data_IF_101245067992
#
_entry.id   IF_101245067992
#
_cell.length_a   1.000
_cell.length_b   1.000
_cell.length_c   1.000
_cell.angle_alpha   90.00
_cell.angle_beta   90.00
_cell.angle_gamma   90.00
#
_symmetry.space_group_name_H-M   'P 1'
#
loop_
_entity.id
_entity.type
_entity.pdbx_description
1 polymer ?
#
# COMPACT_ATOMS: atom_id res chain seq x y z
N UNK A 1 16.54 -24.33 -0.84
CA UNK A 1 16.02 -23.01 0.56
C UNK A 1 17.60 -23.26 0.99
N UNK A 2 18.18 -22.33 1.69
CA UNK A 2 19.84 -22.35 1.98
C UNK A 2 20.75 -20.83 1.59
N UNK A 3 21.68 -20.83 1.52
CA UNK A 3 22.33 -19.28 0.70
C UNK A 3 22.43 -19.59 -0.27
N UNK A 4 23.84 -20.24 -1.19
CA UNK A 4 24.34 -20.13 -2.17
C UNK A 4 23.76 -21.21 -2.95
N UNK A 5 24.02 -21.21 -3.99
CA UNK A 5 23.34 -22.66 -4.83
C UNK A 5 25.06 -23.97 -4.66
N UNK A 6 24.75 -24.85 -4.57
CA UNK A 6 25.89 -25.88 -4.33
C UNK A 6 25.14 -26.88 -5.57
N UNK A 7 26.58 -27.81 -5.41
CA UNK A 7 26.16 -29.47 -6.30
C UNK A 7 24.76 -29.93 -6.33
N UNK A 8 24.56 -30.38 -5.21
CA UNK A 8 23.42 -30.39 -5.14
C UNK A 8 21.95 -29.86 -5.78
N UNK A 9 22.40 -28.06 -5.80
CA UNK A 9 21.12 -27.61 -6.64
C UNK A 9 21.41 -28.25 -8.09
N UNK A 10 22.57 -28.31 -8.53
CA UNK A 10 23.11 -28.71 -10.12
C UNK A 10 22.71 -29.87 -10.47
N UNK A 11 22.41 -30.68 -9.77
CA UNK A 11 22.13 -32.44 -9.87
C UNK A 11 20.44 -32.21 -10.04
N UNK A 12 20.12 -31.64 -8.88
CA UNK A 12 18.11 -31.30 -9.43
C UNK A 12 17.94 -30.53 -10.26
N UNK A 13 18.66 -29.28 -10.80
CA UNK A 13 18.50 -28.24 -12.09
C UNK A 13 18.59 -29.22 -13.51
N UNK A 14 19.81 -30.05 -13.49
CA UNK A 14 19.84 -30.64 -14.32
C UNK A 14 18.64 -31.51 -15.00
N UNK A 15 17.73 -31.79 -13.68
CA UNK A 15 16.43 -32.70 -13.95
C UNK A 15 15.18 -31.82 -14.80
N UNK A 16 15.18 -30.66 -14.13
CA UNK A 16 14.31 -29.86 -14.80
C UNK A 16 14.94 -29.18 -16.20
N UNK A 17 15.89 -28.69 -16.34
CA UNK A 17 16.33 -28.58 -17.91
C UNK A 17 15.87 -29.81 -18.98
N UNK A 18 15.46 -30.92 -18.49
CA UNK A 18 14.76 -32.12 -19.50
C UNK A 18 13.38 -31.58 -19.76
N UNK A 19 13.03 -30.62 -18.57
CA UNK A 19 11.14 -30.21 -18.97
C UNK A 19 11.49 -28.69 -20.05
N UNK A 20 12.04 -27.81 -19.14
CA UNK A 20 12.04 -26.45 -19.45
C UNK A 20 13.65 -26.39 -20.32
N UNK A 21 13.35 -25.45 -21.12
CA UNK A 21 15.47 -25.48 -21.44
C UNK A 21 15.83 -24.42 -21.23
N UNK A 22 14.90 -23.18 -20.40
CA UNK A 22 15.60 -22.00 -19.97
C UNK A 22 15.11 -22.09 -18.10
N UNK A 23 15.18 -22.96 -17.22
CA UNK A 23 14.99 -22.96 -16.02
C UNK A 23 15.52 -21.75 -15.08
N UNK A 24 14.67 -21.19 -14.04
CA UNK A 24 15.96 -19.85 -13.34
C UNK A 24 15.43 -20.97 -11.84
N UNK A 25 16.75 -21.34 -10.94
CA UNK A 25 16.80 -21.25 -9.64
C UNK A 25 16.30 -20.31 -8.29
N UNK A 26 16.03 -20.66 -7.99
CA UNK A 26 15.51 -20.02 -6.67
C UNK A 26 15.64 -20.16 -5.85
N UNK A 27 16.84 -19.17 -4.79
CA UNK A 27 17.06 -19.79 -3.40
C UNK A 27 16.36 -18.65 -2.44
N UNK A 28 15.54 -19.51 -1.31
CA UNK A 28 15.18 -18.53 -0.29
C UNK A 28 16.02 -19.25 1.34
N UNK A 29 16.51 -17.59 1.99
CA UNK A 29 17.31 -18.01 2.91
C UNK A 29 16.29 -17.36 4.09
N UNK A 30 15.54 -18.25 4.48
CA UNK A 30 14.56 -18.29 6.16
C UNK A 30 15.34 -17.62 7.09
N UNK A 31 16.45 -17.70 7.50
CA UNK A 31 17.17 -17.28 8.87
C UNK A 31 18.07 -16.33 7.89
N UNK A 32 17.99 -15.67 7.04
CA UNK A 32 18.76 -14.68 7.00
C UNK A 32 18.08 -13.23 7.83
N UNK A 33 19.32 -12.44 8.60
CA UNK A 33 18.96 -11.34 9.33
C UNK A 33 19.11 -10.06 8.31
N UNK A 34 19.10 -10.17 7.22
CA UNK A 34 19.17 -8.80 6.89
C UNK A 34 17.69 -7.95 6.34
N UNK A 35 17.43 -7.03 5.72
CA UNK A 35 16.19 -5.84 5.66
C UNK A 35 15.87 -6.30 4.46
N UNK A 36 16.54 -6.49 3.35
CA UNK A 36 16.11 -7.41 1.84
C UNK A 36 15.49 -8.10 2.10
N UNK A 37 14.58 -8.71 1.10
CA UNK A 37 14.00 -10.10 1.05
C UNK A 37 14.76 -10.94 0.78
N UNK A 38 14.60 -11.96 1.41
CA UNK A 38 15.89 -12.97 1.59
C UNK A 38 15.85 -14.28 0.44
N UNK A 39 15.66 -13.93 -0.85
CA UNK A 39 15.78 -14.42 -1.76
C UNK A 39 16.80 -13.79 -3.11
N UNK A 40 17.44 -14.93 -3.79
CA UNK A 40 18.24 -14.81 -4.80
C UNK A 40 17.58 -15.38 -5.56
N UNK A 41 18.07 -15.17 -7.31
CA UNK A 41 18.01 -16.31 -8.38
C UNK A 41 18.95 -16.06 -9.37
N UNK A 42 19.12 -17.06 -9.82
CA UNK A 42 20.04 -17.72 -10.84
C UNK A 42 19.55 -18.55 -11.90
N UNK A 43 20.46 -17.89 -13.30
CA UNK A 43 20.09 -18.41 -14.54
C UNK A 43 21.58 -19.64 -14.30
N UNK A 44 21.26 -20.96 -15.28
CA UNK A 44 22.23 -22.08 -15.38
C UNK A 44 23.12 -21.96 -16.68
N UNK A 45 24.20 -22.02 -16.35
CA UNK A 45 25.25 -21.22 -17.79
C UNK A 45 26.03 -22.82 -18.21
N UNK A 46 26.29 -22.88 -19.16
CA UNK A 46 27.21 -23.85 -19.23
C UNK A 46 28.39 -23.08 -19.85
N UNK A 47 29.77 -23.21 -19.08
CA UNK A 47 30.67 -22.97 -19.26
C UNK A 47 32.06 -24.12 -19.26
N UNK A 48 33.11 -23.95 -20.11
CA UNK A 48 34.35 -24.16 -20.39
C UNK A 48 35.07 -24.12 -19.08
N UNK A 49 35.06 -25.04 -17.47
CA UNK A 49 35.85 -24.94 -16.65
C UNK A 49 37.05 -26.20 -16.59
N UNK A 50 37.99 -25.98 -16.69
CA UNK A 50 38.92 -26.93 -16.63
C UNK A 50 39.06 -27.95 -18.09
N UNK A 51 38.52 -27.02 -19.21
CA UNK A 51 38.06 -28.09 -20.57
C UNK A 51 36.85 -29.33 -20.22
N UNK A 52 36.53 -28.96 -19.07
CA UNK A 52 34.92 -29.52 -19.49
C UNK A 52 33.67 -28.70 -19.24
N UNK A 53 33.04 -29.21 -20.32
CA UNK A 53 31.44 -28.70 -20.23
C UNK A 53 31.03 -28.55 -18.66
N UNK A 54 31.17 -27.32 -18.13
CA UNK A 54 30.36 -27.44 -16.22
C UNK A 54 28.81 -26.37 -16.36
N UNK A 55 27.84 -26.77 -15.61
CA UNK A 55 26.94 -26.14 -15.61
C UNK A 55 27.01 -25.06 -14.38
N UNK A 56 27.10 -24.11 -14.47
CA UNK A 56 27.41 -23.08 -13.44
C UNK A 56 26.31 -21.89 -13.25
N UNK A 57 25.71 -21.32 -11.78
CA UNK A 57 24.87 -20.69 -11.66
C UNK A 57 25.37 -18.98 -11.82
N UNK A 58 24.82 -18.33 -12.58
CA UNK A 58 25.14 -16.80 -12.48
C UNK A 58 23.57 -15.91 -11.76
N UNK A 59 23.82 -15.18 -10.91
CA UNK A 59 23.12 -14.26 -9.99
C UNK A 59 22.35 -13.59 -10.82
N UNK A 60 20.99 -13.73 -10.91
CA UNK A 60 20.24 -12.25 -11.99
C UNK A 60 19.67 -11.70 -10.97
N UNK A 61 19.33 -10.52 -11.07
CA UNK A 61 18.97 -8.90 -10.96
C UNK A 61 17.25 -9.33 -10.80
N UNK A 62 16.65 -8.87 -10.08
CA UNK A 62 14.94 -9.42 -10.10
C UNK A 62 14.43 -8.33 -8.91
N UNK A 63 13.21 -7.80 -10.27
CA UNK A 63 12.60 -6.63 -9.19
C UNK A 63 10.54 -7.60 -8.92
N UNK A 64 10.10 -7.08 -7.43
CA UNK A 64 9.21 -7.51 -7.58
C UNK A 64 7.98 -6.90 -8.20
N UNK A 65 7.42 -7.54 -9.08
CA UNK A 65 5.86 -7.01 -10.19
C UNK A 65 5.12 -7.43 -9.28
N UNK A 66 4.08 -6.56 -9.28
CA UNK A 66 2.61 -7.28 -8.69
C UNK A 66 1.53 -6.44 -8.89
N UNK A 67 0.14 -7.45 -10.05
CA UNK A 67 -0.47 -6.65 -10.62
C UNK A 67 -1.49 -5.75 -9.26
N UNK A 68 -2.33 -5.11 -9.87
CA UNK A 68 -3.36 -4.01 -8.74
C UNK A 68 -4.14 -4.80 -7.75
N UNK A 69 -4.55 -5.93 -8.63
CA UNK A 69 -5.33 -6.87 -7.16
C UNK A 69 -4.79 -7.54 -6.64
N UNK A 70 -3.47 -8.33 -6.78
CA UNK A 70 -2.50 -8.38 -6.16
C UNK A 70 -1.94 -7.74 -4.72
N UNK A 71 -1.74 -6.34 -5.46
CA UNK A 71 -1.32 -5.43 -4.40
C UNK A 71 -2.09 -4.77 -3.37
N UNK A 72 -3.41 -4.87 -3.67
CA UNK A 72 -4.78 -4.84 -2.53
C UNK A 72 -4.78 -5.90 -1.86
N UNK A 73 -4.71 -7.38 -2.06
CA UNK A 73 -4.46 -8.78 -1.96
C UNK A 73 -3.66 -8.24 -0.20
N UNK A 74 -2.23 -8.28 -0.85
CA UNK A 74 -0.89 -8.08 -0.08
C UNK A 74 -0.78 -7.22 1.08
N UNK A 75 -1.71 -5.66 0.81
CA UNK A 75 -1.84 -4.86 1.22
C UNK A 75 -2.64 -4.79 2.26
N UNK A 76 -4.01 -5.72 2.08
CA UNK A 76 -5.02 -6.26 3.63
C UNK A 76 -4.16 -7.53 4.44
N UNK A 77 -3.57 -8.83 3.65
CA UNK A 77 -2.59 -9.72 4.29
C UNK A 77 -1.87 -8.75 5.34
N UNK A 78 -0.95 -7.75 4.98
CA UNK A 78 0.05 -7.19 5.70
C UNK A 78 -0.83 -6.03 7.16
N UNK A 79 -1.80 -6.02 6.76
CA UNK A 79 -2.46 -5.15 7.78
C UNK A 79 -3.10 -6.25 8.85
N UNK A 80 -3.84 -7.37 8.45
CA UNK A 80 -4.13 -8.37 9.15
C UNK A 80 -2.95 -8.96 10.23
N UNK A 81 -1.73 -9.32 9.59
CA UNK A 81 -0.13 -9.62 10.57
C UNK A 81 0.07 -8.66 11.60
N UNK A 82 -0.22 -7.18 11.34
CA UNK A 82 0.02 -6.44 12.39
C UNK A 82 -0.69 -5.89 13.48
N UNK A 83 -1.95 -5.56 12.60
CA UNK A 83 -2.95 -5.37 13.74
C UNK A 83 -3.66 -6.88 14.43
N UNK A 84 -2.93 -6.87 15.27
CA UNK A 84 -4.07 -8.15 16.17
C UNK A 84 -5.81 -8.16 15.79
N UNK A 85 -5.99 -9.36 15.60
CA UNK A 85 -7.83 -9.18 15.64
C UNK A 85 -9.06 -8.55 15.91
N UNK A 86 -8.33 -7.47 16.84
CA UNK A 86 -9.39 -6.49 17.37
C UNK A 86 -9.75 -5.04 16.80
N UNK A 87 -10.34 -5.45 15.96
CA UNK A 87 -10.82 -4.00 15.59
C UNK A 87 -11.10 -3.74 14.30
N UNK A 88 -12.05 -3.10 13.54
CA UNK A 88 -12.74 -2.98 12.21
C UNK A 88 -12.32 -1.33 12.39
N UNK A 89 -10.86 -1.51 11.53
CA UNK A 89 -10.09 -0.17 11.42
C UNK A 89 -10.89 0.99 10.70
N UNK A 90 -11.78 2.05 11.29
CA UNK A 90 -12.62 3.10 10.57
C UNK A 90 -11.55 2.97 9.07
N UNK A 91 -12.93 3.64 8.19
CA UNK A 91 -12.47 3.96 7.04
C UNK A 91 -11.47 4.68 6.64
N UNK A 92 -11.71 5.73 7.81
CA UNK A 92 -11.31 6.87 7.97
C UNK A 92 -9.42 6.59 8.22
N UNK A 93 -8.90 5.54 8.74
CA UNK A 93 -7.99 5.37 9.56
C UNK A 93 -7.07 4.47 8.31
N UNK A 94 -8.15 3.55 7.59
CA UNK A 94 -7.71 3.02 6.70
C UNK A 94 -6.87 4.00 5.05
N UNK A 95 -7.54 4.88 5.17
CA UNK A 95 -7.36 6.00 4.23
C UNK A 95 -6.21 7.16 4.34
N UNK A 96 -6.73 7.47 5.56
CA UNK A 96 -5.03 8.08 6.27
C UNK A 96 -3.93 7.19 6.36
N UNK A 97 -4.39 6.06 6.47
CA UNK A 97 -2.73 5.21 6.90
C UNK A 97 -2.16 5.16 4.60
N UNK A 98 -2.65 5.13 4.21
CA UNK A 98 -2.86 5.62 2.65
C UNK A 98 -1.78 6.50 2.51
N UNK A 99 -2.27 7.36 2.71
CA UNK A 99 -1.55 9.03 2.11
C UNK A 99 -0.36 9.20 3.39
N UNK A 100 -0.19 8.58 4.52
CA UNK A 100 0.72 8.46 5.41
C UNK A 100 1.97 7.76 4.98
N UNK A 101 1.88 6.49 4.19
CA UNK A 101 2.16 5.97 3.59
C UNK A 101 3.49 6.12 2.54
N UNK A 102 2.05 7.11 1.34
CA UNK A 102 2.66 7.88 0.44
C UNK A 102 3.87 8.82 0.38
N UNK A 103 3.26 9.69 2.02
CA UNK A 103 4.23 10.82 2.37
C UNK A 103 5.00 10.07 2.78
N UNK A 104 5.65 9.30 3.70
CA UNK A 104 6.68 8.88 4.04
C UNK A 104 7.63 8.04 3.12
N UNK A 105 6.78 7.22 1.97
CA UNK A 105 7.78 7.16 0.93
C UNK A 105 8.32 8.15 0.11
N UNK A 106 7.88 9.52 0.36
CA UNK A 106 8.44 10.19 -1.17
C UNK A 106 9.42 11.06 0.02
N UNK A 107 8.97 10.94 1.25
CA UNK A 107 10.03 12.27 2.29
C UNK A 107 11.42 11.31 1.94
N UNK A 108 11.57 9.73 1.87
CA UNK A 108 12.39 9.04 2.18
C UNK A 108 13.19 9.23 0.66
N UNK A 109 12.53 8.97 -0.51
CA UNK A 109 13.44 9.62 -1.65
C UNK A 109 13.78 10.95 -1.87
N UNK A 110 13.07 12.38 -1.57
CA UNK A 110 13.63 13.39 -1.31
C UNK A 110 14.81 13.22 -0.65
N UNK A 111 14.65 12.80 0.78
CA UNK A 111 16.16 12.79 1.75
C UNK A 111 17.11 12.14 1.04
N UNK A 112 17.00 11.21 0.13
CA UNK A 112 18.21 10.59 -0.51
C UNK A 112 18.88 11.30 -1.58
N UNK A 113 18.19 11.82 -2.51
CA UNK A 113 18.76 12.74 -3.33
C UNK A 113 19.06 14.30 -2.82
N UNK A 114 18.79 14.63 -1.77
CA UNK A 114 19.25 15.92 -0.95
C UNK A 114 20.88 15.14 -0.67
N UNK A 115 20.68 14.10 0.35
CA UNK A 115 22.14 13.64 0.75
C UNK A 115 23.14 13.42 -0.48
N UNK A 116 23.01 12.54 -1.43
CA UNK A 116 23.52 12.82 -3.04
C UNK A 116 24.24 14.07 -3.20
N UNK A 117 23.22 14.72 -3.29
CA UNK A 117 23.43 16.73 -3.49
C UNK A 117 24.54 16.92 -2.53
N UNK A 118 24.40 17.12 -1.02
CA UNK A 118 25.41 17.72 -0.33
C UNK A 118 26.39 16.93 -0.41
N UNK A 119 26.35 15.21 -0.31
CA UNK A 119 27.82 14.78 -0.75
C UNK A 119 28.79 15.29 -1.66
N UNK A 120 28.01 15.56 -2.67
CA UNK A 120 28.74 15.94 -3.93
C UNK A 120 29.12 17.41 -4.15
N UNK A 121 28.17 17.88 -3.62
CA UNK A 121 28.74 19.63 -3.35
C UNK A 121 29.96 19.89 -2.21
N UNK A 122 30.25 18.39 -0.69
CA UNK A 122 31.46 18.61 -0.16
C UNK A 122 32.13 17.91 -0.52
N UNK A 123 32.60 17.46 -2.21
CA UNK A 123 33.16 16.22 -2.88
C UNK A 123 33.88 14.95 -2.15
N UNK A 124 32.66 15.06 -0.99
CA UNK A 124 32.79 13.40 -0.43
C UNK A 124 32.61 12.31 -1.54
N UNK A 125 31.54 12.73 -2.47
CA UNK A 125 31.13 11.69 -4.05
C UNK A 125 31.40 12.98 -5.27
N UNK A 126 31.82 11.68 -6.73
CA UNK A 126 31.93 12.10 -7.86
C UNK A 126 30.91 12.86 -8.24
N UNK A 127 30.96 14.04 -9.12
CA UNK A 127 29.80 14.43 -9.99
C UNK A 127 28.83 13.68 -10.73
N UNK A 128 27.58 13.42 -11.01
CA UNK A 128 27.03 12.53 -11.93
C UNK A 128 26.11 14.01 -12.07
N UNK A 129 26.32 14.51 -13.56
CA UNK A 129 25.76 16.02 -14.25
C UNK A 129 24.48 15.43 -14.51
N UNK A 130 24.12 14.09 -15.01
CA UNK A 130 22.56 13.44 -15.43
C UNK A 130 21.63 13.76 -14.15
N UNK A 131 22.29 13.27 -12.94
CA UNK A 131 21.20 13.34 -11.80
C UNK A 131 21.37 14.77 -11.19
N UNK A 132 22.27 15.50 -11.23
CA UNK A 132 22.12 16.68 -10.86
C UNK A 132 21.35 17.37 -11.75
N UNK A 133 21.73 17.22 -12.95
CA UNK A 133 20.44 18.11 -13.90
C UNK A 133 19.12 17.55 -13.94
N UNK A 134 18.65 16.88 -13.69
CA UNK A 134 17.22 15.78 -13.23
C UNK A 134 16.80 16.37 -11.55
N UNK A 135 17.65 16.30 -10.74
CA UNK A 135 17.48 17.18 -9.73
C UNK A 135 16.85 18.30 -9.48
N UNK A 136 17.86 19.19 -10.06
CA UNK A 136 17.67 20.43 -10.82
C UNK A 136 16.12 20.76 -11.50
N UNK A 137 16.08 20.20 -12.81
CA UNK A 137 14.83 20.30 -13.57
C UNK A 137 13.68 20.21 -12.19
N UNK A 138 13.40 19.62 -11.46
CA UNK A 138 12.89 18.84 -10.79
C UNK A 138 12.09 19.95 -9.82
N UNK A 139 13.25 20.57 -9.07
CA UNK A 139 13.33 21.54 -8.04
C UNK A 139 12.50 23.26 -8.50
N UNK A 140 12.78 23.21 -10.28
CA UNK A 140 12.11 24.15 -10.85
C UNK A 140 10.65 24.08 -11.69
N UNK A 141 10.42 22.94 -11.42
CA UNK A 141 9.31 22.48 -12.07
C UNK A 141 8.05 22.86 -10.62
N UNK A 142 8.47 23.18 -9.50
CA UNK A 142 7.64 23.69 -7.91
C UNK A 142 7.40 24.78 -8.25
N UNK A 143 6.19 25.12 -7.73
CA UNK A 143 5.03 24.08 -7.55
C UNK A 143 4.41 24.25 -8.73
N UNK A 144 3.65 22.51 -8.67
CA UNK A 144 3.29 22.34 -10.29
C UNK A 144 1.72 22.43 -10.83
N UNK A 145 1.21 23.03 -9.60
CA UNK A 145 0.04 23.54 -10.10
C UNK A 145 -0.26 24.46 -9.33
N UNK A 146 0.10 25.83 -9.88
CA UNK A 146 -0.83 26.99 -10.23
C UNK A 146 -1.19 27.45 -10.89
N UNK A 147 -2.22 27.46 -11.85
CA UNK A 147 -2.95 27.92 -12.85
C UNK A 147 -4.24 28.51 -12.32
N UNK A 148 -4.72 29.70 -12.97
CA UNK A 148 -6.29 30.25 -12.58
C UNK A 148 -7.12 29.32 -12.77
N UNK A 149 -6.95 28.36 -13.95
CA UNK A 149 -8.11 27.24 -14.11
C UNK A 149 -8.07 26.37 -13.39
N UNK A 150 -7.26 25.40 -12.26
CA UNK A 150 -7.12 24.67 -11.70
C UNK A 150 -7.30 25.43 -10.47
N UNK A 151 -7.35 26.54 -10.13
CA UNK A 151 -8.08 26.90 -8.85
C UNK A 151 -9.76 26.92 -8.76
N UNK A 152 -10.61 27.69 -10.10
CA UNK A 152 -11.52 27.26 -10.04
C UNK A 152 -12.27 26.28 -10.21
N UNK A 153 -11.49 25.11 -10.66
CA UNK A 153 -11.50 23.21 -10.51
C UNK A 153 -11.94 22.95 -9.34
N UNK A 154 -10.68 23.59 -8.80
CA UNK A 154 -10.38 22.65 -7.63
C UNK A 154 -11.86 23.23 -6.40
N UNK A 155 -11.53 24.74 -6.09
CA UNK A 155 -13.24 25.20 -5.52
C UNK A 155 -14.53 24.39 -5.98
N UNK A 156 -14.96 24.31 -7.13
CA UNK A 156 -15.59 23.50 -7.86
C UNK A 156 -15.72 22.15 -7.18
N UNK A 157 -15.32 21.84 -7.23
CA UNK A 157 -14.82 20.29 -6.50
C UNK A 157 -15.18 20.32 -5.09
N UNK A 158 -14.16 20.99 -4.66
CA UNK A 158 -14.78 21.40 -2.67
C UNK A 158 -16.26 21.61 -2.67
N UNK A 159 -16.74 22.55 -3.51
CA UNK A 159 -18.39 22.76 -3.06
C UNK A 159 -18.87 21.98 -3.26
N UNK A 160 -19.19 21.06 -4.53
CA UNK A 160 -19.98 19.69 -4.70
C UNK A 160 -19.64 18.24 -3.40
N UNK A 161 -18.35 17.94 -3.56
CA UNK A 161 -18.22 17.11 -1.86
C UNK A 161 -18.87 17.82 -0.89
N UNK A 162 -19.03 19.13 -0.14
CA UNK A 162 -19.32 20.02 0.60
C UNK A 162 -21.01 20.06 0.69
N UNK A 163 -21.46 20.10 -0.61
CA UNK A 163 -22.76 20.06 -0.32
C UNK A 163 -23.49 18.32 -0.54
N UNK A 164 -22.70 17.16 -1.24
CA UNK A 164 -22.96 16.19 -1.21
C UNK A 164 -23.12 15.22 0.33
N UNK A 165 -22.07 16.00 1.23
CA UNK A 165 -21.68 15.76 2.39
C UNK A 165 -22.89 16.24 3.46
N UNK A 166 -22.98 17.59 3.24
CA UNK A 166 -24.60 18.32 3.80
C UNK A 166 -26.03 17.84 3.71
N UNK A 167 -25.69 17.36 2.97
CA UNK A 167 -27.12 16.33 2.06
C UNK A 167 -27.19 15.09 2.84
N UNK A 168 -25.96 14.64 2.63
CA UNK A 168 -25.79 12.99 3.63
C UNK A 168 -26.29 13.15 4.52
N UNK A 169 -25.30 14.47 5.66
CA UNK A 169 -25.87 14.50 7.00
C UNK A 169 -27.03 14.94 7.36
N UNK A 170 -27.70 15.49 6.57
CA UNK A 170 -29.00 15.88 6.67
C UNK A 170 -30.21 14.37 6.89
N UNK A 171 -29.88 13.96 5.92
CA UNK A 171 -30.61 12.12 5.43
C UNK A 171 -30.24 11.72 6.99
N UNK A 172 -28.80 11.29 7.07
CA UNK A 172 -28.52 10.95 8.39
C UNK A 172 -29.51 11.06 9.68
N UNK A 173 -29.67 12.72 9.92
CA UNK A 173 -30.46 13.16 10.86
C UNK A 173 -32.22 12.92 10.69
N UNK A 174 -32.18 12.91 9.45
CA UNK A 174 -33.67 12.73 9.26
C UNK A 174 -34.13 11.33 10.01
N UNK A 175 -33.11 10.57 9.57
CA UNK A 175 -33.62 9.00 9.70
C UNK A 175 -33.37 8.92 11.40
N UNK A 176 -32.52 9.25 11.97
CA UNK A 176 -31.98 9.49 13.68
C UNK A 176 -33.71 10.23 14.03
N UNK A 177 -34.13 10.78 13.25
CA UNK A 177 -35.18 11.76 14.23
C UNK A 177 -36.54 10.87 13.78
N UNK A 178 -36.49 9.88 12.59
CA UNK A 178 -37.58 8.66 12.60
C UNK A 178 -37.44 7.66 13.59
N UNK A 179 -36.38 7.11 13.91
CA UNK A 179 -36.67 6.13 14.89
C UNK A 179 -36.88 6.88 16.65
N UNK A 180 -36.49 8.21 16.66
CA UNK A 180 -36.57 8.58 17.89
C UNK A 180 -37.97 9.13 18.05
N UNK A 181 -38.85 9.41 17.08
CA UNK A 181 -40.10 9.63 16.86
C UNK A 181 -41.46 8.44 16.80
N UNK A 182 -40.74 7.16 16.03
CA UNK A 182 -41.07 5.60 16.32
C UNK A 182 -41.01 5.15 17.84
N UNK A 183 -39.65 5.84 18.60
CA UNK A 183 -39.71 4.75 19.62
C UNK A 183 -40.48 5.75 20.66
N UNK A 184 -40.73 6.99 20.82
CA UNK A 184 -41.41 7.89 21.38
C UNK A 184 -43.12 7.66 21.30
N UNK A 185 -43.34 7.46 19.87
CA UNK A 185 -44.82 7.01 20.15
C UNK A 185 -45.14 5.75 20.52
N UNK A 186 -44.43 4.70 20.54
CA UNK A 186 -44.28 3.07 21.03
C UNK A 186 -44.38 3.07 22.28
N UNK A 187 -43.40 4.41 23.16
CA UNK A 187 -43.68 4.61 24.47
C UNK A 187 -44.83 5.15 24.92
N UNK A 188 -45.37 6.90 24.75
CA UNK A 188 -46.24 7.40 25.14
C UNK A 188 -47.81 6.87 24.25
N UNK A 189 -48.08 6.42 23.54
CA UNK A 189 -49.15 5.94 22.80
C UNK A 189 -49.31 4.93 24.28
N UNK A 190 -49.29 4.16 24.48
CA UNK A 190 -49.40 3.16 25.85
C UNK A 190 -50.00 4.10 26.99
N UNK A 191 -48.99 4.86 27.11
CA UNK A 191 -49.49 5.64 28.73
C UNK A 191 -50.71 6.22 28.59
N UNK A 192 -51.36 7.17 27.38
CA UNK A 192 -52.47 7.33 26.72
C UNK A 192 -54.03 6.50 27.20
N UNK A 193 -53.46 4.56 26.58
CA UNK A 193 -54.62 3.74 26.80
C UNK A 193 -55.08 3.55 28.19
N UNK A 194 -53.90 3.78 28.88
CA UNK A 194 -54.35 3.52 30.28
C UNK A 194 -54.53 4.37 31.30
N UNK A 195 -54.62 5.77 30.90
CA UNK A 195 -55.68 6.38 31.46
C UNK A 195 -57.31 6.36 31.09
N UNK A 196 -57.22 6.04 29.92
CA UNK A 196 -58.78 6.27 29.70
C UNK A 196 -59.81 4.90 30.19
N UNK A 197 -59.13 3.76 30.46
CA UNK A 197 -59.53 2.70 30.73
C UNK A 197 -60.34 2.80 32.42
N UNK A 198 -59.91 3.91 33.36
CA UNK A 198 -60.18 3.93 34.58
C UNK A 198 -61.09 4.78 34.86
N UNK A 199 -62.10 5.57 34.00
CA UNK A 199 -62.97 6.31 33.99
C UNK A 199 -64.30 6.01 33.22
N UNK A 200 -64.78 4.53 33.54
CA UNK A 200 -66.05 3.84 33.08
C UNK A 200 -66.80 3.04 34.46
N UNK A 201 -67.83 3.45 34.90
CA UNK A 201 -68.57 2.70 36.23
C UNK A 201 -68.27 3.49 37.62
N UNK A 202 -69.17 4.42 37.99
CA UNK A 202 -69.61 4.15 39.16
C UNK A 202 -71.04 4.76 39.24
N UNK A 203 -72.85 4.29 39.20
CA UNK A 203 -73.56 4.94 39.53
C UNK A 203 -74.22 5.44 38.40
#
# INVERSE_FOLDING_TARGET
>A
TGDAPTESDIKVHRQICCINESPVLLKLNPQARHSQLPVAMYESVIDLVDGQATMLFVELPYTLATEEAERIGLDHMARMSAAGESGESSLVAQHLQAQHSAIKMLHSRVRLVLEYVKAVSAGSLPANHEVLRDAFSLCHRLPVLHTPSFQGQFYNQCNDVALMTYLGTLTKGCNTINQFVNKFNLLYDRQGMGRRMGRGLFF
#
